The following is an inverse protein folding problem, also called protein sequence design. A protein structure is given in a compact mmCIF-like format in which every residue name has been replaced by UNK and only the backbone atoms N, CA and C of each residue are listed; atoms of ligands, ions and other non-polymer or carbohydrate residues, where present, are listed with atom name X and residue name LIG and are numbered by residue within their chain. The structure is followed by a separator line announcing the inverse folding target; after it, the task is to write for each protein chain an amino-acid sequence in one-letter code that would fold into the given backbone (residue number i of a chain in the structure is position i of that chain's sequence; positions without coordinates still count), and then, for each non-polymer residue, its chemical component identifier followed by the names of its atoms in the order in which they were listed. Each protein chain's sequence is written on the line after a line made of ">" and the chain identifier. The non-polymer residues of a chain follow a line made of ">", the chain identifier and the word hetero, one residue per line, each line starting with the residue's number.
data_IF_994095041848
#
_entry.id   IF_994095041848
#
_cell.length_a   1.000
_cell.length_b   1.000
_cell.length_c   1.000
_cell.angle_alpha   90.00
_cell.angle_beta   90.00
_cell.angle_gamma   90.00
#
_symmetry.space_group_name_H-M   'P 1'
#
loop_
_entity.id
_entity.type
_entity.pdbx_description
1 polymer ?
#
# COMPACT_ATOMS: atom_id res chain seq x y z
N UNK A 1 -3.32 22.14 -24.40
CA UNK A 1 -2.37 21.34 -23.33
C UNK A 1 -2.85 20.11 -22.49
N UNK A 2 -4.07 21.09 -21.51
CA UNK A 2 -4.17 19.79 -20.40
C UNK A 2 -4.38 18.61 -20.59
N UNK A 3 -4.83 18.40 -21.60
CA UNK A 3 -5.64 17.00 -21.95
C UNK A 3 -4.22 16.18 -22.45
N UNK A 4 -3.23 16.52 -23.53
CA UNK A 4 -2.13 16.00 -24.32
C UNK A 4 -1.54 15.08 -22.48
N UNK A 5 -1.58 15.84 -21.98
CA UNK A 5 -0.58 15.74 -20.45
C UNK A 5 -1.48 14.43 -19.85
N UNK A 6 -2.79 14.54 -20.02
CA UNK A 6 -3.56 13.60 -18.76
C UNK A 6 -4.19 12.59 -19.78
N UNK A 7 -3.38 12.27 -20.95
CA UNK A 7 -3.74 11.16 -21.81
C UNK A 7 -2.23 10.31 -21.74
N UNK A 8 -0.61 11.36 -21.82
CA UNK A 8 0.44 10.98 -21.61
C UNK A 8 0.49 10.39 -19.95
N UNK A 9 0.17 10.69 -18.84
CA UNK A 9 0.19 10.46 -17.45
C UNK A 9 -1.19 9.03 -17.52
N UNK A 10 -1.61 9.07 -17.84
CA UNK A 10 -3.06 7.67 -18.09
C UNK A 10 -1.84 6.52 -18.54
N UNK A 11 -1.25 6.65 -19.59
CA UNK A 11 -0.70 5.79 -20.42
C UNK A 11 0.56 5.33 -19.79
N UNK A 12 1.18 6.04 -18.81
CA UNK A 12 2.01 5.99 -18.21
C UNK A 12 1.87 5.17 -17.34
N UNK A 13 0.70 5.27 -16.67
CA UNK A 13 0.32 5.09 -15.32
C UNK A 13 -0.37 3.03 -15.43
N UNK A 14 -0.81 3.10 -17.12
CA UNK A 14 -1.05 1.59 -16.97
C UNK A 14 -0.05 0.86 -17.57
N UNK A 15 0.98 1.52 -18.16
CA UNK A 15 2.13 0.70 -17.98
C UNK A 15 2.60 0.22 -16.40
N UNK A 16 2.78 1.20 -15.62
CA UNK A 16 3.06 0.76 -14.22
C UNK A 16 2.12 -0.49 -13.98
N UNK A 17 0.83 -0.60 -13.93
CA UNK A 17 -0.19 -1.32 -13.41
C UNK A 17 0.58 -2.62 -13.85
N UNK A 18 0.85 -2.81 -15.46
CA UNK A 18 1.55 -4.12 -15.89
C UNK A 18 3.15 -4.46 -15.50
N UNK A 19 3.74 -3.48 -15.11
CA UNK A 19 4.59 -3.89 -14.44
C UNK A 19 4.78 -4.20 -13.27
N UNK A 20 3.80 -3.45 -12.32
CA UNK A 20 3.49 -4.11 -10.95
C UNK A 20 2.49 -5.37 -10.64
N UNK A 21 1.78 -5.73 -11.31
CA UNK A 21 1.28 -6.97 -12.07
C UNK A 21 2.16 -7.97 -12.45
N UNK A 22 3.35 -7.77 -13.31
CA UNK A 22 4.18 -9.02 -13.86
C UNK A 22 5.41 -9.20 -12.89
N UNK A 23 5.87 -8.04 -11.89
CA UNK A 23 6.50 -8.07 -10.91
C UNK A 23 6.00 -8.86 -9.63
N UNK A 24 4.97 -8.33 -8.67
CA UNK A 24 4.30 -9.16 -8.02
C UNK A 24 3.82 -10.47 -8.14
N UNK A 25 2.81 -11.15 -9.24
CA UNK A 25 2.33 -12.43 -10.01
C UNK A 25 3.53 -13.24 -10.00
N UNK A 26 4.77 -12.93 -10.68
CA UNK A 26 5.68 -13.95 -10.74
C UNK A 26 6.05 -14.32 -9.39
N UNK A 27 6.02 -13.49 -8.54
CA UNK A 27 6.92 -14.05 -6.87
C UNK A 27 5.32 -15.11 -6.34
N UNK A 28 4.33 -14.51 -7.00
CA UNK A 28 2.81 -15.09 -6.11
C UNK A 28 2.74 -16.44 -6.83
N UNK A 29 3.24 -16.37 -8.00
CA UNK A 29 2.76 -17.77 -8.83
C UNK A 29 4.21 -18.74 -7.83
N UNK A 30 5.63 -18.09 -8.08
CA UNK A 30 6.49 -19.19 -7.14
C UNK A 30 5.94 -19.27 -6.03
N UNK A 31 5.46 -18.96 -4.85
CA UNK A 31 5.07 -19.20 -3.74
C UNK A 31 3.77 -19.85 -3.87
N UNK A 32 3.14 -19.97 -4.78
CA UNK A 32 1.98 -21.26 -4.60
C UNK A 32 2.31 -22.29 -5.38
N UNK A 33 3.62 -22.45 -6.16
CA UNK A 33 4.46 -23.45 -6.47
C UNK A 33 5.09 -24.27 -5.06
N UNK A 34 6.04 -23.32 -4.19
CA UNK A 34 6.51 -23.65 -3.09
C UNK A 34 5.62 -24.60 -2.12
N UNK A 35 4.54 -23.61 -2.12
CA UNK A 35 3.71 -24.32 -0.92
C UNK A 35 2.75 -25.34 -1.40
N UNK A 36 2.77 -25.67 -2.70
CA UNK A 36 2.43 -27.16 -3.31
C UNK A 36 3.41 -27.77 -3.38
N UNK A 37 4.53 -27.92 -3.53
CA UNK A 37 5.66 -28.70 -2.93
C UNK A 37 5.65 -29.39 -1.67
N UNK A 38 5.85 -28.23 -0.83
CA UNK A 38 5.62 -28.34 0.63
C UNK A 38 4.37 -29.35 0.81
N UNK A 39 3.63 -28.84 1.11
CA UNK A 39 2.30 -29.57 1.40
C UNK A 39 2.52 -31.12 0.83
N UNK A 40 2.81 -31.20 -0.19
CA UNK A 40 2.83 -32.72 -1.35
C UNK A 40 3.95 -33.75 -0.54
N UNK A 41 5.27 -32.86 -0.04
CA UNK A 41 6.28 -33.87 0.46
C UNK A 41 5.55 -34.09 1.87
N UNK A 42 4.78 -33.26 2.87
CA UNK A 42 4.21 -33.76 4.04
C UNK A 42 2.87 -34.62 3.93
N UNK A 43 2.25 -34.75 2.62
CA UNK A 43 0.84 -35.39 2.77
C UNK A 43 1.15 -36.90 2.48
N UNK A 44 2.99 -37.87 1.95
CA UNK A 44 3.10 -38.77 1.68
C UNK A 44 2.05 -39.55 0.55
N UNK A 45 1.67 -38.87 -0.23
CA UNK A 45 0.71 -38.90 -1.09
C UNK A 45 1.68 -39.00 -2.58
N UNK A 46 1.78 -40.01 -2.88
CA UNK A 46 2.83 -40.19 -4.56
C UNK A 46 1.84 -39.78 -5.45
N UNK A 47 0.94 -38.60 -5.20
CA UNK A 47 -0.45 -38.41 -6.29
C UNK A 47 0.37 -37.65 -7.30
N UNK A 48 -0.04 -37.93 -8.57
CA UNK A 48 0.54 -36.65 -9.55
C UNK A 48 -0.23 -35.83 -9.59
N UNK A 49 0.25 -34.52 -10.77
CA UNK A 49 -0.83 -33.45 -10.53
C UNK A 49 -1.90 -33.76 -11.33
N UNK A 50 -3.04 -33.54 -10.36
CA UNK A 50 -4.32 -33.25 -10.84
C UNK A 50 -4.68 -32.33 -10.46
N UNK A 51 -6.43 -32.38 -10.98
CA UNK A 51 -7.51 -31.37 -9.99
C UNK A 51 -7.60 -31.59 -9.03
N UNK A 52 -7.97 -33.61 -8.60
CA UNK A 52 -7.73 -33.51 -7.25
C UNK A 52 -7.01 -33.31 -6.34
N UNK A 53 -5.32 -33.47 -6.34
CA UNK A 53 -4.01 -33.05 -6.21
C UNK A 53 -4.44 -31.10 -5.56
N UNK A 54 -4.95 -30.57 -6.57
CA UNK A 54 -4.86 -29.38 -6.46
C UNK A 54 -6.05 -28.92 -5.41
N UNK A 55 -7.15 -29.25 -5.26
CA UNK A 55 -8.42 -29.52 -4.90
C UNK A 55 -8.02 -29.45 -3.57
N UNK A 56 -7.41 -30.74 -3.10
CA UNK A 56 -7.33 -31.36 -1.30
C UNK A 56 -5.47 -30.43 -0.91
N UNK A 57 -4.87 -29.74 -2.03
CA UNK A 57 -3.88 -29.05 -1.20
C UNK A 57 -4.30 -27.44 -0.85
N UNK A 58 -5.38 -26.42 -1.97
CA UNK A 58 -6.17 -25.82 -1.19
C UNK A 58 -7.18 -25.94 0.09
N UNK A 59 -7.62 -27.36 -0.10
CA UNK A 59 -8.31 -27.49 1.17
C UNK A 59 -7.27 -27.70 2.42
N UNK A 60 -6.64 -28.19 2.65
CA UNK A 60 -5.32 -28.31 3.42
C UNK A 60 -4.71 -27.47 4.30
N UNK A 61 -4.53 -26.67 3.15
CA UNK A 61 -3.45 -24.92 3.11
C UNK A 61 -3.75 -23.96 3.58
N UNK A 62 -3.85 -23.36 4.52
CA UNK A 62 -4.04 -21.52 4.70
C UNK A 62 -3.48 -21.39 4.06
N UNK A 63 -3.14 -20.73 2.38
CA UNK A 63 -1.98 -19.71 1.69
C UNK A 63 -2.09 -18.34 2.27
N UNK A 64 -3.04 -18.14 2.47
CA UNK A 64 -3.21 -16.26 2.83
C UNK A 64 -2.86 -16.36 4.89
N UNK A 65 -3.00 -17.20 5.63
CA UNK A 65 -2.10 -17.62 7.06
C UNK A 65 -0.78 -17.43 6.70
N UNK A 66 -0.15 -18.74 6.12
CA UNK A 66 1.44 -18.79 5.97
C UNK A 66 1.85 -17.53 5.44
N UNK A 67 1.30 -16.93 4.16
CA UNK A 67 2.22 -16.09 3.21
C UNK A 67 2.30 -14.79 4.13
N UNK A 68 0.66 -14.10 5.34
CA UNK A 68 1.29 -12.99 6.05
C UNK A 68 2.20 -13.52 7.08
N UNK A 69 2.21 -14.69 7.95
CA UNK A 69 3.14 -14.53 8.79
C UNK A 69 4.33 -14.60 8.30
N UNK A 70 4.82 -15.03 6.71
CA UNK A 70 6.02 -15.06 6.73
C UNK A 70 6.42 -13.41 6.86
N UNK A 71 5.58 -12.97 6.31
CA UNK A 71 6.16 -11.20 5.74
C UNK A 71 6.09 -10.56 6.85
N UNK A 72 5.05 -10.67 7.90
CA UNK A 72 5.65 -10.32 9.38
C UNK A 72 6.02 -10.84 10.80
N UNK A 73 6.48 -11.93 10.60
CA UNK A 73 7.79 -12.44 11.65
C UNK A 73 8.53 -12.71 11.39
N UNK A 74 9.64 -11.20 11.98
CA UNK A 74 10.73 -10.90 12.12
C UNK A 74 10.82 -9.27 11.55
N UNK A 75 12.22 -9.07 12.32
CA UNK A 75 12.18 -7.46 12.06
C UNK A 75 12.51 -7.04 10.61
N UNK A 76 12.98 -7.96 9.84
CA UNK A 76 13.56 -7.04 8.83
C UNK A 76 12.31 -7.47 7.69
N UNK A 77 11.71 -8.85 8.37
CA UNK A 77 10.62 -9.35 7.14
C UNK A 77 9.49 -8.02 7.52
N UNK A 78 9.12 -7.70 8.66
CA UNK A 78 8.40 -6.60 9.03
C UNK A 78 8.69 -5.12 8.23
N UNK A 79 10.11 -4.98 8.48
CA UNK A 79 10.42 -3.54 7.98
C UNK A 79 10.06 -2.98 6.22
N UNK A 80 9.69 -4.59 5.69
CA UNK A 80 9.23 -4.18 4.23
C UNK A 80 7.69 -4.14 4.76
N UNK A 81 6.87 -5.07 5.17
CA UNK A 81 5.53 -5.19 5.24
C UNK A 81 4.83 -4.12 5.54
N UNK A 82 5.53 -3.68 6.76
CA UNK A 82 4.72 -2.63 7.57
C UNK A 82 4.63 -1.59 6.62
N UNK A 83 5.78 -1.06 5.62
CA UNK A 83 5.43 0.11 4.77
C UNK A 83 4.03 -0.12 4.00
N UNK A 84 3.68 -1.21 3.41
CA UNK A 84 2.66 -1.68 2.25
C UNK A 84 1.32 -1.44 3.23
N UNK A 85 1.20 -1.57 4.41
CA UNK A 85 0.17 -2.17 5.65
C UNK A 85 -0.33 -0.04 5.91
N UNK A 86 0.83 0.29 6.15
CA UNK A 86 1.00 1.89 6.71
C UNK A 86 0.44 2.36 5.68
N UNK A 87 1.00 2.59 4.15
CA UNK A 87 0.79 3.10 2.96
C UNK A 87 -0.70 3.18 2.77
N UNK A 88 -1.16 1.37 2.50
CA UNK A 88 -2.75 1.27 2.53
C UNK A 88 -3.87 1.62 3.32
N UNK A 89 -3.41 1.47 4.52
CA UNK A 89 -4.41 2.37 5.66
C UNK A 89 -4.73 3.84 5.53
N UNK A 90 -2.97 4.56 5.59
CA UNK A 90 -3.46 5.83 6.11
C UNK A 90 -2.92 6.83 4.54
N UNK A 91 -3.00 6.10 3.94
CA UNK A 91 -2.58 6.51 2.29
C UNK A 91 -3.64 6.79 1.48
N UNK A 92 -3.07 5.64 0.60
CA UNK A 92 -4.04 4.89 -0.11
C UNK A 92 -5.69 4.90 -0.01
N UNK A 93 -6.14 4.65 1.52
CA UNK A 93 -7.22 4.49 1.26
C UNK A 93 -8.11 6.33 1.42
N UNK A 94 -7.28 7.09 2.27
CA UNK A 94 -7.58 8.27 2.18
C UNK A 94 -7.90 8.51 0.89
N UNK A 95 -6.84 8.51 -0.17
CA UNK A 95 -6.64 8.78 -1.27
C UNK A 95 -7.75 8.44 -2.10
N UNK A 96 -7.76 6.84 -2.24
CA UNK A 96 -9.46 6.72 -2.68
C UNK A 96 -10.56 7.41 -2.43
N UNK A 97 -11.02 7.36 -1.16
CA UNK A 97 -12.50 7.72 -0.43
C UNK A 97 -12.11 9.91 -1.38
N UNK A 98 -11.61 10.21 -0.94
CA UNK A 98 -11.18 11.54 -0.71
C UNK A 98 -11.12 11.74 -3.05
N UNK A 99 -10.18 11.46 -3.58
CA UNK A 99 -10.04 11.65 -4.47
C UNK A 99 -11.16 10.74 -5.25
N UNK A 100 -12.04 9.81 -5.14
CA UNK A 100 -12.98 8.99 -5.72
C UNK A 100 -14.44 10.36 -5.50
N UNK A 101 -14.51 10.73 -4.02
CA UNK A 101 -15.72 11.73 -3.99
C UNK A 101 -15.34 12.56 -4.64
N UNK A 102 -14.12 13.33 -5.00
CA UNK A 102 -14.03 14.44 -5.60
C UNK A 102 -14.46 14.52 -7.15
N UNK A 103 -14.20 13.61 -7.40
CA UNK A 103 -14.14 12.97 -8.96
C UNK A 103 -15.53 11.93 -9.20
N UNK A 104 -16.31 11.52 -8.46
CA UNK A 104 -17.67 10.74 -8.46
C UNK A 104 -17.38 9.89 -8.95
N UNK A 105 -16.07 8.88 -8.98
CA UNK A 105 -15.90 7.55 -9.44
C UNK A 105 -16.27 6.27 -9.01
N UNK A 106 -17.48 6.40 -9.78
CA UNK A 106 -18.19 5.29 -9.47
C UNK A 106 -17.53 3.52 -9.25
N UNK A 107 -17.60 2.95 -8.07
CA UNK A 107 -16.85 1.73 -7.66
C UNK A 107 -16.08 1.66 -7.10
N UNK A 108 -15.44 3.17 -6.49
CA UNK A 108 -13.94 3.18 -5.90
C UNK A 108 -13.54 2.14 -4.93
N UNK A 109 -14.17 1.62 -4.12
CA UNK A 109 -14.30 0.00 -3.49
C UNK A 109 -13.43 -0.91 -4.19
N UNK A 110 -13.73 -0.94 -5.59
CA UNK A 110 -13.63 -2.49 -6.25
C UNK A 110 -11.79 -1.75 -6.48
N UNK A 111 -11.29 -0.84 -6.42
CA UNK A 111 -9.89 -0.68 -6.38
C UNK A 111 -9.11 -1.20 -5.31
N UNK A 112 -9.68 -1.15 -3.70
CA UNK A 112 -9.26 -0.94 -2.80
C UNK A 112 -9.12 -2.63 -2.63
N UNK A 113 -10.68 -3.77 -3.64
CA UNK A 113 -10.86 -5.20 -3.72
C UNK A 113 -9.23 -5.83 -4.30
N UNK A 114 -9.38 -4.99 -5.41
CA UNK A 114 -8.60 -5.47 -6.37
C UNK A 114 -7.11 -5.08 -5.60
N UNK A 115 -6.34 -4.18 -4.92
CA UNK A 115 -5.64 -3.91 -4.48
C UNK A 115 -5.24 -5.26 -3.29
N UNK A 116 -6.61 -5.82 -2.14
CA UNK A 116 -6.49 -7.09 -1.56
C UNK A 116 -6.45 -8.07 -2.35
N UNK A 117 -6.82 -8.41 -3.42
CA UNK A 117 -6.93 -10.01 -4.16
C UNK A 117 -5.24 -9.77 -5.15
N UNK A 118 -5.20 -8.57 -5.27
CA UNK A 118 -3.85 -8.54 -6.62
C UNK A 118 -3.16 -8.22 -6.20
N UNK A 119 -3.03 -6.96 -6.08
CA UNK A 119 -1.66 -5.98 -5.68
C UNK A 119 -1.95 -4.75 -5.20
N UNK A 120 -1.56 -4.01 -4.14
CA UNK A 120 -1.76 -2.78 -4.19
C UNK A 120 -1.40 -2.06 -5.25
N UNK A 121 -0.34 -2.02 -5.81
CA UNK A 121 0.28 -1.28 -6.36
C UNK A 121 0.35 -1.18 -8.35
N UNK A 122 -0.74 -2.37 -8.58
CA UNK A 122 -1.20 -2.77 -9.53
C UNK A 122 -2.74 -2.29 -9.23
N UNK A 123 -3.37 -2.04 -8.28
CA UNK A 123 -4.00 -1.14 -8.22
C UNK A 123 -4.53 0.30 -7.89
N UNK A 124 -3.18 0.60 -7.56
CA UNK A 124 -2.88 1.93 -7.32
C UNK A 124 -2.45 2.68 -8.35
N UNK A 125 -1.77 1.99 -9.23
CA UNK A 125 -1.64 2.51 -10.83
C UNK A 125 -2.70 2.72 -11.79
N UNK A 126 -4.01 1.47 -11.73
CA UNK A 126 -5.06 1.63 -12.48
C UNK A 126 -5.50 2.95 -11.63
N UNK A 127 -5.97 3.29 -10.60
CA UNK A 127 -6.80 4.23 -9.81
C UNK A 127 -5.83 5.66 -10.24
N UNK A 128 -5.13 5.55 -9.88
CA UNK A 128 -4.08 6.60 -10.25
C UNK A 128 -4.14 7.11 -12.01
N UNK A 129 -4.67 6.21 -12.98
CA UNK A 129 -4.90 7.08 -14.55
C UNK A 129 -6.10 7.33 -14.59
N UNK A 130 -7.01 6.41 -13.39
CA UNK A 130 -8.55 6.90 -14.07
C UNK A 130 -8.46 8.49 -12.85
N UNK A 131 -8.21 8.88 -11.67
CA UNK A 131 -8.35 9.92 -11.14
C UNK A 131 -7.43 11.00 -12.34
N UNK A 132 -6.68 10.77 -13.45
CA UNK A 132 -6.22 11.56 -14.24
C UNK A 132 -7.16 12.49 -15.14
N UNK A 133 -7.75 10.74 -15.45
CA UNK A 133 -9.12 10.83 -16.70
C UNK A 133 -10.36 11.31 -15.98
N UNK A 134 -10.73 11.48 -14.68
CA UNK A 134 -12.06 12.08 -14.34
C UNK A 134 -12.09 13.68 -13.53
N UNK A 135 -12.02 14.12 -14.00
CA UNK A 135 -12.41 15.97 -13.68
C UNK A 135 -12.52 16.18 -11.79
N UNK A 136 -12.10 16.92 -11.16
CA UNK A 136 -12.49 17.00 -9.60
C UNK A 136 -13.68 17.94 -9.97
N UNK A 137 -15.15 17.65 -9.43
CA UNK A 137 -15.96 18.76 -9.25
C UNK A 137 -16.78 18.92 -7.98
N UNK A 138 -16.36 18.11 -6.84
CA UNK A 138 -16.78 18.08 -5.33
C UNK A 138 -16.32 17.99 -4.28
N UNK A 139 -16.53 18.61 -3.48
CA UNK A 139 -15.35 18.25 -2.06
C UNK A 139 -16.15 17.49 -1.04
N UNK A 140 -15.39 16.75 -0.34
CA UNK A 140 -15.70 16.08 0.85
C UNK A 140 -16.74 15.93 1.65
N UNK A 141 -17.39 15.62 2.42
CA UNK A 141 -18.27 15.98 3.26
C UNK A 141 -17.22 15.63 4.47
N UNK A 142 -17.69 16.32 5.78
CA UNK A 142 -17.94 16.06 6.74
C UNK A 142 -17.37 14.56 7.68
N UNK A 143 -18.60 14.32 7.42
CA UNK A 143 -19.02 12.90 7.90
C UNK A 143 -17.95 11.64 7.03
N UNK A 144 -17.37 12.18 6.00
CA UNK A 144 -16.62 11.20 5.26
C UNK A 144 -15.27 11.59 5.35
N UNK A 145 -15.00 12.56 5.82
CA UNK A 145 -13.39 12.96 6.75
C UNK A 145 -13.27 12.60 8.06
N UNK A 146 -14.52 12.52 8.83
CA UNK A 146 -14.50 12.02 10.30
C UNK A 146 -14.29 10.44 10.18
N UNK A 147 -15.27 9.52 9.11
CA UNK A 147 -14.59 8.39 9.17
C UNK A 147 -13.52 7.63 8.68
N UNK A 148 -12.91 8.54 7.43
CA UNK A 148 -11.55 8.41 7.19
C UNK A 148 -10.83 8.44 8.48
N UNK A 149 -10.74 9.26 9.12
CA UNK A 149 -9.70 9.55 10.43
C UNK A 149 -10.39 8.01 11.40
N UNK A 150 -10.86 7.85 11.73
CA UNK A 150 -11.58 7.15 12.20
C UNK A 150 -10.79 5.66 11.93
N UNK A 151 -10.86 5.57 10.68
CA UNK A 151 -10.20 4.01 10.19
C UNK A 151 -8.87 4.27 9.79
N UNK A 152 -8.24 5.35 9.54
CA UNK A 152 -6.55 5.89 9.96
C UNK A 152 -6.24 4.98 11.07
N UNK A 153 -6.68 5.96 12.36
CA UNK A 153 -6.21 5.84 13.63
C UNK A 153 -6.86 4.28 13.28
N UNK A 154 -7.77 3.06 13.66
CA UNK A 154 -7.97 2.17 14.03
C UNK A 154 -6.77 1.22 12.95
N UNK A 155 -6.73 1.26 11.66
CA UNK A 155 -5.72 0.63 10.74
C UNK A 155 -4.73 0.94 11.38
N UNK A 156 -3.91 1.83 11.46
CA UNK A 156 -2.66 2.18 12.09
C UNK A 156 -2.54 1.41 13.53
N UNK A 157 -3.41 1.10 14.42
CA UNK A 157 -3.47 0.62 15.56
C UNK A 157 -3.07 -0.69 15.34
N UNK A 158 -3.76 -1.26 14.14
CA UNK A 158 -3.89 -2.76 13.75
C UNK A 158 -2.27 -3.18 13.36
N UNK A 159 -1.84 -2.10 12.23
CA UNK A 159 -0.62 -2.06 11.71
C UNK A 159 0.82 -2.16 12.56
N UNK A 160 0.62 -1.38 13.81
CA UNK A 160 1.19 -1.57 15.16
C UNK A 160 1.52 -2.56 15.63
N UNK A 161 -0.20 -3.29 15.89
CA UNK A 161 -0.24 -4.60 16.42
C UNK A 161 0.33 -6.04 15.91
N UNK A 162 0.64 -5.57 14.81
CA UNK A 162 1.08 -6.73 13.63
C UNK A 162 2.05 -7.72 14.33
N UNK A 163 3.19 -7.06 14.29
CA UNK A 163 3.89 -8.20 14.60
C UNK A 163 4.17 -8.48 16.07
N UNK A 164 3.69 -8.26 16.99
CA UNK A 164 3.08 -8.73 18.00
C UNK A 164 2.36 -9.73 18.42
N UNK A 165 1.38 -9.75 17.20
CA UNK A 165 0.49 -11.10 17.02
C UNK A 165 0.68 -11.47 16.07
N UNK A 166 1.82 -11.87 15.22
CA UNK A 166 2.13 -12.46 13.89
C UNK A 166 2.39 -13.98 14.55
N UNK A 167 2.89 -14.23 15.59
CA UNK A 167 3.31 -15.83 15.92
C UNK A 167 2.39 -16.40 16.81
N UNK A 168 0.99 -15.42 17.12
CA UNK A 168 -0.45 -16.26 18.06
C UNK A 168 -1.46 -16.40 17.13
N UNK A 169 -2.75 -16.54 18.03
CA UNK A 169 -3.91 -16.92 16.91
C UNK A 169 -4.86 -15.54 16.63
N UNK A 170 -4.95 -14.83 17.26
CA UNK A 170 -4.92 -13.69 17.37
C UNK A 170 -4.70 -12.73 15.92
N UNK A 171 -3.68 -13.14 15.33
CA UNK A 171 -2.99 -12.22 13.95
C UNK A 171 -3.90 -12.46 13.08
N UNK A 172 -4.84 -13.42 12.35
CA UNK A 172 -5.79 -13.54 11.12
C UNK A 172 -7.04 -12.39 11.72
N UNK A 173 -7.36 -12.17 13.23
CA UNK A 173 -8.35 -11.22 13.42
C UNK A 173 -7.91 -10.09 13.02
N UNK A 174 -6.63 -9.42 13.94
CA UNK A 174 -6.06 -8.25 13.70
C UNK A 174 -5.97 -7.80 12.02
N UNK A 175 -5.34 -8.90 11.41
CA UNK A 175 -5.62 -8.58 10.06
C UNK A 175 -6.88 -8.25 9.22
N UNK A 176 -7.90 -9.16 9.26
CA UNK A 176 -9.11 -9.26 9.15
C UNK A 176 -9.52 -7.75 9.43
N UNK A 177 -9.66 -7.34 10.87
CA UNK A 177 -9.83 -6.27 11.28
C UNK A 177 -9.32 -4.70 10.41
N UNK A 178 -7.83 -4.96 9.76
CA UNK A 178 -7.50 -3.84 9.16
C UNK A 178 -8.25 -3.91 7.58
N UNK A 179 -8.33 -5.20 7.37
CA UNK A 179 -9.13 -4.91 5.95
C UNK A 179 -10.23 -4.52 5.99
N UNK A 180 -11.68 -4.46 7.18
CA UNK A 180 -12.78 -4.12 7.17
C UNK A 180 -12.62 -2.64 7.20
N UNK A 181 -11.45 -2.42 8.20
CA UNK A 181 -11.10 -0.60 7.92
C UNK A 181 -10.51 0.08 6.79
N UNK A 182 -10.41 -0.86 6.05
CA UNK A 182 -9.34 -0.02 4.56
C UNK A 182 -10.93 0.01 3.57
N UNK A 183 -11.85 -0.58 3.54
CA UNK A 183 -12.99 -0.65 2.90
C UNK A 183 -14.44 0.63 3.13
N UNK A 184 -14.41 0.84 4.56
CA UNK A 184 -15.49 1.15 5.11
C UNK A 184 -15.46 2.83 5.02
N UNK A 185 -14.45 3.43 4.56
CA UNK A 185 -14.92 5.09 4.50
C UNK A 185 -14.80 5.04 2.72
N UNK A 186 -14.98 3.86 1.85
CA UNK A 186 -14.95 3.88 0.21
C UNK A 186 -16.80 3.41 0.07
N UNK A 187 -17.11 3.31 1.04
CA UNK A 187 -19.05 3.13 0.53
C UNK A 187 -19.20 4.54 0.66
N UNK A 188 -20.21 5.27 -0.17
CA UNK A 188 -20.93 6.41 -0.11
C UNK A 188 -22.09 6.52 0.74
N UNK A 189 -21.37 7.88 1.60
CA UNK A 189 -21.84 8.92 2.52
C UNK A 189 -23.10 9.78 1.74
N UNK A 190 -23.79 10.39 2.06
CA UNK A 190 -25.00 11.37 1.77
C UNK A 190 -24.38 12.83 1.02
N UNK A 191 -24.30 13.27 0.34
CA UNK A 191 -23.66 14.72 -0.01
C UNK A 191 -24.14 15.89 0.99
N UNK A 192 -23.07 16.40 1.44
CA UNK A 192 -22.76 18.11 1.81
C UNK A 192 -21.56 18.57 1.26
N UNK A 193 -21.48 19.23 1.09
CA UNK A 193 -20.24 19.72 -0.03
C UNK A 193 -20.02 20.98 1.27
N UNK A 194 -19.16 20.80 1.67
CA UNK A 194 -18.70 21.72 2.43
C UNK A 194 -16.76 22.07 2.03
N UNK A 195 -16.29 23.03 1.93
CA UNK A 195 -15.28 23.20 1.68
C UNK A 195 -14.25 22.91 3.31
N UNK A 196 -13.42 21.50 2.91
CA UNK A 196 -12.61 21.28 3.98
C UNK A 196 -11.14 21.22 3.99
N UNK A 197 -10.58 22.02 2.82
CA UNK A 197 -9.24 21.75 2.43
C UNK A 197 -8.00 21.86 3.59
N UNK A 198 -8.29 22.53 4.83
CA UNK A 198 -7.74 22.48 5.98
C UNK A 198 -7.60 20.80 6.66
N UNK A 199 -8.53 19.92 6.70
CA UNK A 199 -8.82 19.24 7.08
C UNK A 199 -8.07 18.23 6.36
N UNK A 200 -7.96 17.80 5.64
CA UNK A 200 -7.62 17.21 4.10
C UNK A 200 -6.21 16.88 4.35
N UNK A 201 -5.54 18.43 4.14
CA UNK A 201 -4.43 18.89 5.11
C UNK A 201 -3.54 18.33 5.80
N UNK A 202 -4.62 18.10 7.43
CA UNK A 202 -3.85 17.50 8.35
C UNK A 202 -4.11 16.42 8.44
N UNK A 203 -5.32 15.29 7.61
CA UNK A 203 -5.02 13.76 7.24
C UNK A 203 -3.86 13.77 6.76
N UNK A 204 -3.26 14.08 5.78
CA UNK A 204 -2.07 13.80 5.07
C UNK A 204 -1.13 14.11 5.70
N UNK A 205 -1.04 15.44 6.84
CA UNK A 205 0.40 15.36 7.37
C UNK A 205 0.47 14.40 8.32
N UNK A 206 -0.59 14.15 9.23
CA UNK A 206 -1.22 13.50 10.15
C UNK A 206 -0.59 11.66 9.49
N UNK A 207 -0.58 11.10 8.66
CA UNK A 207 -0.35 9.74 7.99
C UNK A 207 0.93 9.74 7.45
N UNK A 208 1.66 10.82 7.18
CA UNK A 208 3.01 11.03 6.54
C UNK A 208 3.75 10.80 8.25
N UNK A 209 3.62 11.82 9.35
CA UNK A 209 4.11 11.88 10.46
C UNK A 209 3.91 10.28 11.16
N UNK A 210 2.67 10.03 11.24
CA UNK A 210 2.48 8.14 12.17
C UNK A 210 3.78 7.42 11.03
N UNK A 211 3.54 7.34 9.54
CA UNK A 211 4.11 6.84 8.68
C UNK A 211 5.64 6.57 9.07
N UNK A 212 6.27 7.78 9.28
CA UNK A 212 7.65 8.16 9.53
C UNK A 212 7.98 7.37 11.14
N UNK A 213 6.78 7.77 12.08
CA UNK A 213 7.54 7.09 13.30
C UNK A 213 7.67 5.76 13.15
N UNK A 214 6.23 5.12 12.31
CA UNK A 214 6.56 3.75 12.86
C UNK A 214 7.99 3.07 11.48
N UNK A 215 8.47 3.82 10.56
CA UNK A 215 9.51 3.43 9.98
C UNK A 215 10.85 3.75 10.57
N UNK A 216 10.65 4.83 11.38
CA UNK A 216 12.10 4.66 11.96
C UNK A 216 12.29 4.12 13.45
N UNK A 217 10.99 3.93 13.78
CA UNK A 217 11.20 2.40 14.65
C UNK A 217 11.53 1.01 14.66
N UNK A 218 10.77 1.37 13.27
CA UNK A 218 11.44 -0.29 12.58
C UNK A 218 12.82 -0.33 12.35
N UNK A 219 13.13 0.94 11.48
CA UNK A 219 14.34 1.02 11.13
C UNK A 219 15.89 0.42 12.62
N UNK A 220 15.10 1.51 13.90
CA UNK A 220 15.65 1.28 14.59
C UNK A 220 15.70 -0.09 15.40
N UNK A 221 14.59 -1.06 15.42
CA UNK A 221 14.96 -2.56 15.70
C UNK A 221 15.71 -3.55 14.92
N UNK A 222 15.44 -3.03 13.62
CA UNK A 222 16.45 -4.07 12.22
C UNK A 222 17.94 -3.48 12.53
N UNK A 223 18.34 -2.34 12.73
CA UNK A 223 19.68 -1.87 13.00
C UNK A 223 20.52 -2.37 14.77
N UNK A 224 19.51 -2.50 15.36
CA UNK A 224 19.90 -2.70 17.18
C UNK A 224 20.35 -4.33 16.73
N UNK A 225 19.38 -5.04 15.70
CA UNK A 225 19.42 -6.66 15.62
C UNK A 225 20.90 -6.89 15.24
N UNK A 226 21.71 -5.82 14.71
CA UNK A 226 22.84 -6.52 13.62
C UNK A 226 24.26 -6.23 14.53
N UNK A 227 25.25 -7.05 14.92
CA UNK A 227 26.60 -7.03 14.98
C UNK A 227 27.01 -5.92 14.27
N UNK A 228 26.94 -5.36 13.46
CA UNK A 228 27.96 -4.21 12.64
C UNK A 228 27.41 -3.71 11.53
N UNK A 229 27.40 -2.18 11.56
CA UNK A 229 26.91 -1.14 11.34
C UNK A 229 27.30 -0.71 9.93
N UNK A 230 27.78 -1.63 9.36
CA UNK A 230 28.52 -1.12 7.41
C UNK A 230 26.98 -1.36 6.26
N UNK A 231 27.69 -0.58 5.84
CA UNK A 231 26.64 -0.22 4.88
C UNK A 231 25.92 -1.36 3.63
N UNK A 232 26.90 -2.00 3.51
CA UNK A 232 26.95 -3.19 2.59
C UNK A 232 26.41 -4.48 3.58
N UNK A 233 26.56 -4.45 5.07
CA UNK A 233 25.73 -5.52 5.73
C UNK A 233 24.16 -5.17 5.65
N UNK A 234 23.71 -3.49 5.97
CA UNK A 234 22.86 -3.80 5.64
C UNK A 234 21.50 -4.13 4.30
N UNK A 235 22.57 -3.31 3.40
CA UNK A 235 21.99 -4.11 1.84
C UNK A 235 22.39 -5.62 1.40
N UNK A 236 23.13 -6.39 1.77
CA UNK A 236 22.66 -7.37 2.37
C UNK A 236 21.39 -8.34 2.68
N UNK A 237 21.60 -7.81 4.06
CA UNK A 237 20.27 -8.31 5.13
C UNK A 237 18.87 -7.72 4.08
N UNK A 238 18.72 -6.40 3.27
CA UNK A 238 17.59 -6.08 2.75
C UNK A 238 17.42 -7.16 1.53
N UNK A 239 18.60 -7.13 0.67
CA UNK A 239 18.77 -8.40 -0.79
C UNK A 239 18.50 -9.85 -0.23
N UNK A 240 18.72 -10.38 0.68
CA UNK A 240 18.63 -11.80 1.61
C UNK A 240 16.76 -11.36 2.07
N UNK A 241 16.43 -10.66 2.77
CA UNK A 241 15.48 -10.73 2.84
C UNK A 241 14.25 -10.54 2.17
N UNK A 242 14.87 -9.99 0.96
CA UNK A 242 13.93 -9.62 0.02
C UNK A 242 13.79 -11.23 -1.30
N UNK A 243 15.12 -11.59 -0.92
CA UNK A 243 14.77 -13.02 -1.75
C UNK A 243 14.44 -14.40 -0.97
N UNK A 244 14.39 -14.40 0.16
CA UNK A 244 14.77 -15.36 1.33
C UNK A 244 13.30 -16.39 0.66
N UNK A 245 12.30 -15.56 0.72
CA UNK A 245 10.97 -16.44 0.78
C UNK A 245 10.16 -15.64 -0.63
N UNK A 246 9.24 -16.58 -1.58
CA UNK A 246 8.54 -16.20 -2.33
C UNK A 246 7.29 -15.11 -2.06
N UNK A 247 6.67 -15.45 -0.95
CA UNK A 247 5.78 -14.90 -0.45
C UNK A 247 6.19 -13.43 -0.19
N UNK A 248 7.70 -13.27 0.74
CA UNK A 248 8.49 -11.98 0.97
C UNK A 248 8.39 -10.64 -0.54
N UNK A 249 9.07 -11.99 -0.96
CA UNK A 249 9.34 -11.12 -2.31
C UNK A 249 8.22 -10.51 -3.29
N UNK A 250 7.01 -11.00 -3.51
CA UNK A 250 5.91 -10.38 -3.58
C UNK A 250 5.99 -9.50 -2.94
N UNK A 251 5.31 -9.45 -1.62
CA UNK A 251 5.39 -7.61 -0.93
C UNK A 251 6.45 -6.62 -1.24
N UNK A 252 7.12 -7.17 -1.00
CA UNK A 252 8.37 -6.22 -1.21
C UNK A 252 8.65 -6.07 -2.51
N UNK A 253 8.38 -6.53 -3.60
CA UNK A 253 8.23 -6.02 -4.86
C UNK A 253 7.17 -5.05 -5.51
N UNK A 254 5.60 -5.37 -4.64
CA UNK A 254 4.71 -4.69 -3.97
C UNK A 254 5.33 -3.19 -4.26
N UNK A 255 6.14 -2.95 -2.82
CA UNK A 255 6.24 -1.60 -2.29
C UNK A 255 7.71 -1.17 -3.04
N UNK A 256 8.11 -1.70 -3.50
CA UNK A 256 9.31 -0.95 -5.04
C UNK A 256 8.45 -0.80 -5.79
N UNK A 257 7.57 -0.90 -6.40
CA UNK A 257 6.46 -0.93 -7.37
C UNK A 257 5.87 0.32 -6.62
N UNK A 258 5.45 0.97 -5.57
CA UNK A 258 4.76 1.95 -5.03
C UNK A 258 5.57 2.71 -5.15
N UNK A 259 6.78 2.60 -4.70
CA UNK A 259 7.83 4.08 -4.73
C UNK A 259 7.85 4.51 -5.98
N UNK A 260 8.30 3.64 -6.95
CA UNK A 260 7.89 4.20 -8.69
C UNK A 260 6.50 5.01 -9.09
N UNK A 261 5.31 4.34 -8.34
CA UNK A 261 4.46 5.39 -8.85
C UNK A 261 4.37 6.16 -7.88
N UNK A 262 4.67 6.75 -7.22
CA UNK A 262 4.76 7.49 -6.39
C UNK A 262 5.43 8.94 -6.59
N UNK A 263 7.32 8.54 -7.15
CA UNK A 263 7.83 9.03 -7.77
C UNK A 263 7.52 9.55 -8.99
N UNK A 264 6.65 8.91 -10.03
CA UNK A 264 6.00 9.25 -11.02
C UNK A 264 4.66 10.29 -11.00
N UNK A 265 3.87 9.65 -9.67
CA UNK A 265 2.93 10.87 -9.60
C UNK A 265 3.44 11.98 -9.31
N UNK A 266 4.44 12.14 -8.09
CA UNK A 266 5.39 13.83 -8.28
C UNK A 266 5.95 13.94 -8.88
N UNK A 267 6.21 13.46 -9.98
CA UNK A 267 6.81 14.10 -11.27
C UNK A 267 6.30 14.38 -12.37
N UNK A 268 4.83 14.18 -12.11
CA UNK A 268 3.85 14.45 -13.41
C UNK A 268 2.98 15.45 -12.68
N UNK A 269 3.14 16.02 -11.08
CA UNK A 269 2.23 16.88 -10.43
C UNK A 269 3.70 17.98 -10.26
N UNK A 270 5.10 17.95 -10.73
CA UNK A 270 6.12 19.11 -9.98
C UNK A 270 5.29 20.49 -10.28
N UNK A 271 4.23 21.03 -9.34
CA UNK A 271 4.42 22.53 -9.53
C UNK A 271 4.62 23.25 -8.30
N UNK A 272 5.32 22.42 -7.12
CA UNK A 272 5.58 22.82 -6.05
C UNK A 272 7.06 22.80 -5.80
N UNK A 273 7.80 23.40 -5.13
CA UNK A 273 8.95 23.55 -4.97
C UNK A 273 9.69 22.66 -4.06
N UNK A 274 8.47 21.80 -3.77
CA UNK A 274 9.26 20.63 -2.56
C UNK A 274 8.58 18.93 -3.28
N UNK A 275 8.02 19.21 -4.65
CA UNK A 275 8.22 18.00 -5.43
C UNK A 275 9.47 16.86 -5.65
N UNK A 276 10.56 17.74 -5.80
CA UNK A 276 11.61 17.35 -6.26
C UNK A 276 12.82 16.54 -5.25
N UNK A 277 12.86 17.25 -4.35
CA UNK A 277 13.00 16.68 -2.75
C UNK A 277 12.30 15.54 -2.52
N UNK A 278 11.31 15.89 -2.07
CA UNK A 278 9.93 14.16 -2.07
C UNK A 278 10.34 13.06 -3.26
N UNK A 279 10.63 13.37 -4.29
CA UNK A 279 10.98 12.57 -5.18
C UNK A 279 11.74 11.88 -4.99
N UNK A 280 13.36 12.80 -4.61
CA UNK A 280 14.08 11.94 -4.30
C UNK A 280 14.58 11.23 -2.86
N UNK A 281 13.96 11.78 -2.17
CA UNK A 281 13.58 10.99 -0.63
C UNK A 281 12.98 9.96 -0.81
N UNK A 282 11.72 9.47 -1.87
CA UNK A 282 10.63 8.77 -1.80
C UNK A 282 11.81 7.34 -1.71
N UNK A 283 12.59 6.69 -2.41
CA UNK A 283 13.21 5.59 -1.93
C UNK A 283 13.81 5.01 -0.61
N UNK A 284 14.21 6.41 0.01
CA UNK A 284 14.84 6.51 1.44
C UNK A 284 13.32 6.52 3.08
N UNK A 285 12.87 7.37 2.44
CA UNK A 285 11.68 7.29 3.34
C UNK A 285 10.32 6.68 3.04
N UNK A 286 9.86 5.93 2.00
CA UNK A 286 9.40 5.36 1.32
C UNK A 286 7.63 5.84 1.04
N UNK A 287 7.01 5.67 0.32
CA UNK A 287 5.70 6.47 -0.07
C UNK A 287 4.76 6.61 0.76
N UNK A 288 4.67 5.41 1.65
CA UNK A 288 3.84 6.07 3.03
C UNK A 288 4.31 7.25 3.10
N UNK A 289 5.61 7.38 3.43
CA UNK A 289 5.52 9.25 3.99
C UNK A 289 5.64 10.35 3.14
N UNK A 290 6.16 9.74 1.58
CA UNK A 290 6.27 10.88 0.71
C UNK A 290 4.98 11.53 -0.12
N UNK A 291 4.11 10.25 -0.23
CA UNK A 291 3.31 10.73 -1.35
C UNK A 291 1.97 11.26 -0.54
N UNK A 292 1.56 10.95 0.88
CA UNK A 292 0.62 12.11 1.83
C UNK A 292 1.59 13.35 1.96
N UNK A 293 3.16 13.46 2.44
CA UNK A 293 2.93 14.71 2.58
C UNK A 293 3.02 15.48 1.22
N UNK A 294 3.22 14.93 -0.25
CA UNK A 294 2.92 15.55 -1.46
C UNK A 294 1.36 16.04 -1.59
N UNK A 295 0.43 15.46 -1.10
CA UNK A 295 -0.91 15.71 -1.56
C UNK A 295 -1.27 16.54 -0.16
N UNK A 296 -0.44 17.03 0.68
CA UNK A 296 -1.01 17.68 1.48
C UNK A 296 -0.27 19.19 1.26
N UNK A 297 0.88 19.28 0.48
CA UNK A 297 1.46 20.91 -0.16
C UNK A 297 0.50 21.04 -1.44
N UNK A 298 -0.16 19.99 -1.98
CA UNK A 298 -1.04 20.53 -2.87
C UNK A 298 -2.29 21.21 -2.40
N UNK A 299 -2.64 20.32 -1.13
CA UNK A 299 -3.99 20.95 -0.85
C UNK A 299 -3.78 22.26 -0.12
N UNK A 300 -2.18 22.64 0.27
CA UNK A 300 -2.09 23.82 0.78
C UNK A 300 -1.62 24.77 -0.16
N UNK A 301 -1.55 24.19 -1.73
CA UNK A 301 -1.51 25.01 -2.80
C UNK A 301 -2.76 25.70 -3.39
N UNK A 302 -3.54 24.60 -3.04
CA UNK A 302 -5.05 25.06 -3.70
C UNK A 302 -5.79 26.05 -2.51
N UNK A 303 -5.38 26.22 -1.47
CA UNK A 303 -6.25 27.07 -0.65
C UNK A 303 -5.42 28.18 -0.93
N UNK A 304 -3.98 28.64 -1.39
CA UNK A 304 -3.39 29.69 -1.22
C UNK A 304 -4.18 30.92 -2.60
N UNK A 305 -4.50 29.99 -3.98
CA UNK A 305 -4.99 30.31 -4.64
C UNK A 305 -6.41 30.53 -4.77
N UNK A 306 -7.45 30.14 -4.00
CA UNK A 306 -8.63 30.80 -3.63
C UNK A 306 -9.15 31.66 -3.04
N UNK A 307 -7.38 32.16 -2.41
CA UNK A 307 -7.56 33.53 -1.28
C UNK A 307 -6.91 34.81 -2.08
N UNK A 308 -6.69 34.38 -3.56
CA UNK A 308 -5.79 35.43 -4.46
C UNK A 308 -6.86 35.62 -5.18
#
# INVERSE_FOLDING_TARGET
>A
MISAWTTKGTGIFFLLALISLAATWTYMFQFFFYSYRQWKATASYGLPVSLDSISLWLHDTSLFDSAWRQVSVGDWQWLWSHQLCSLTVSVWTPILAIEGHRRQIPFIWAYMLLGQVVAISFASSLAFAVILAYPASKEPSDDLLKRIVLCIVGGLGTVVLSPFVAKGEGFMLNLLTMHILLILPLFQTKTSSTKQPMVIMMIYVFASGANLMIYLQQWYQCLSSLSSFWPSTILEQLITVFFHHPAQSSISSDIVCMQLITMTWIWIHRRTPYALPLLVMTPLLSASVTLPLFFSLMEYQKQHKLKQ
#
